data_IF_162407369731
#
_entry.id   IF_162407369731
#
_cell.length_a   1.000
_cell.length_b   1.000
_cell.length_c   1.000
_cell.angle_alpha   90.00
_cell.angle_beta   90.00
_cell.angle_gamma   90.00
#
_symmetry.space_group_name_H-M   'P 1'
#
loop_
_entity.id
_entity.type
_entity.pdbx_description
1 polymer ?
#
# COMPACT_ATOMS: atom_id res chain seq x y z
N UNK A 1 -14.93 9.24 24.63
CA UNK A 1 -14.87 9.21 23.57
C UNK A 1 -13.72 10.04 22.56
N UNK A 2 -13.03 10.59 22.53
CA UNK A 2 -12.42 11.46 21.22
C UNK A 2 -11.54 10.26 20.85
N UNK A 3 -11.17 9.66 21.79
CA UNK A 3 -10.81 8.02 20.96
C UNK A 3 -11.13 7.89 19.62
N UNK A 4 -12.64 7.42 20.17
CA UNK A 4 -13.21 6.69 18.89
C UNK A 4 -13.02 7.60 17.65
N UNK A 5 -13.07 9.00 17.57
CA UNK A 5 -13.08 9.87 16.47
C UNK A 5 -11.54 9.84 15.86
N UNK A 6 -10.78 9.65 17.06
CA UNK A 6 -9.00 9.26 16.41
C UNK A 6 -8.82 8.26 15.54
N UNK A 7 -9.55 7.69 16.22
CA UNK A 7 -9.30 5.77 15.76
C UNK A 7 -10.07 6.26 14.45
N UNK A 8 -10.92 6.61 14.24
CA UNK A 8 -11.75 6.41 12.69
C UNK A 8 -11.17 7.47 11.84
N UNK A 9 -10.19 8.11 11.76
CA UNK A 9 -9.36 8.90 11.45
C UNK A 9 -8.14 8.44 11.14
N UNK A 10 -7.45 7.57 11.63
CA UNK A 10 -6.31 6.87 11.80
C UNK A 10 -6.91 5.45 10.56
N UNK A 11 -8.15 4.83 10.95
CA UNK A 11 -8.00 3.32 10.11
C UNK A 11 -8.49 4.38 8.50
N UNK A 12 -9.03 5.91 8.11
CA UNK A 12 -9.15 6.04 7.14
C UNK A 12 -7.43 6.75 6.21
N UNK A 13 -7.02 7.23 7.27
CA UNK A 13 -5.72 7.43 6.54
C UNK A 13 -4.79 6.01 5.98
N UNK A 14 -4.95 5.22 7.32
CA UNK A 14 -4.13 4.28 6.55
C UNK A 14 -4.83 3.51 5.27
N UNK A 15 -6.43 3.49 5.25
CA UNK A 15 -6.74 3.35 4.19
C UNK A 15 -6.37 3.54 3.08
N UNK A 16 -6.27 5.13 3.37
CA UNK A 16 -6.16 5.96 1.89
C UNK A 16 -4.32 5.38 1.35
N UNK A 17 -3.86 5.78 1.91
CA UNK A 17 -2.11 5.03 2.39
C UNK A 17 -1.62 3.96 1.79
N UNK A 18 -3.22 2.55 2.10
CA UNK A 18 -2.71 1.78 1.26
C UNK A 18 -3.82 1.38 -0.41
N UNK A 19 -4.60 2.33 -0.46
CA UNK A 19 -5.16 2.45 -1.67
C UNK A 19 -4.26 3.14 -2.45
N UNK A 20 -3.50 4.13 -2.29
CA UNK A 20 -2.30 4.34 -3.10
C UNK A 20 -1.34 3.52 -3.39
N UNK A 21 -0.72 3.05 -2.11
CA UNK A 21 0.33 2.00 -2.65
C UNK A 21 -0.35 0.82 -3.36
N UNK A 22 -1.22 0.57 -3.25
CA UNK A 22 -1.65 -0.82 -4.44
C UNK A 22 -1.77 -0.16 -5.94
N UNK A 23 -2.41 1.18 -5.89
CA UNK A 23 -2.52 1.98 -7.16
C UNK A 23 -1.32 2.39 -8.14
N UNK A 24 -0.11 2.87 -7.10
CA UNK A 24 1.16 2.68 -7.56
C UNK A 24 1.55 0.97 -8.18
N UNK A 25 1.55 0.48 -7.07
CA UNK A 25 1.48 -1.01 -7.39
C UNK A 25 0.92 -1.37 -9.15
N UNK A 26 -0.18 -1.28 -9.03
CA UNK A 26 -0.64 -1.53 -10.34
C UNK A 26 -0.41 -0.49 -11.81
N UNK A 27 -0.08 0.44 -11.67
CA UNK A 27 0.98 1.24 -12.34
C UNK A 27 2.33 0.57 -12.78
N UNK A 28 2.86 0.52 -11.86
CA UNK A 28 4.34 -0.09 -12.04
C UNK A 28 4.08 -1.47 -12.89
N UNK A 29 3.36 -2.55 -12.36
CA UNK A 29 2.82 -3.69 -12.94
C UNK A 29 2.36 -3.59 -14.23
N UNK A 30 1.75 -2.51 -14.53
CA UNK A 30 1.12 -2.10 -16.21
C UNK A 30 2.36 -1.74 -16.97
N UNK A 31 3.25 -0.75 -16.29
CA UNK A 31 4.07 -0.50 -17.06
C UNK A 31 5.21 -1.78 -17.24
N UNK A 32 5.34 -2.67 -16.20
CA UNK A 32 5.97 -4.12 -16.67
C UNK A 32 5.72 -4.57 -17.85
N UNK A 33 4.39 -4.85 -17.65
CA UNK A 33 3.80 -5.74 -18.52
C UNK A 33 3.47 -5.02 -20.12
N UNK A 34 3.47 -4.15 -19.94
CA UNK A 34 3.61 -3.43 -21.25
C UNK A 34 4.65 -3.10 -22.20
N UNK A 35 5.94 -3.56 -21.52
CA UNK A 35 7.53 -3.13 -21.91
C UNK A 35 8.00 -1.76 -22.11
N UNK A 36 7.12 -1.22 -21.50
CA UNK A 36 7.20 0.27 -21.42
C UNK A 36 8.79 0.75 -20.79
N UNK A 37 9.47 -0.05 -19.99
CA UNK A 37 10.33 0.00 -18.88
C UNK A 37 11.46 -0.61 -19.70
N UNK A 38 12.87 -0.35 -19.69
CA UNK A 38 13.86 -1.11 -20.28
C UNK A 38 14.28 -1.84 -19.42
N UNK A 39 14.92 -3.01 -19.91
CA UNK A 39 16.14 -4.01 -18.55
C UNK A 39 16.75 -3.45 -17.48
N UNK A 40 17.42 -2.62 -18.18
CA UNK A 40 18.26 -1.71 -17.32
C UNK A 40 17.72 -1.26 -16.19
N UNK A 41 16.18 -0.73 -16.41
CA UNK A 41 15.50 -0.24 -14.81
C UNK A 41 14.87 -1.47 -14.36
N UNK A 42 14.44 -2.30 -15.06
CA UNK A 42 13.78 -3.68 -14.41
C UNK A 42 13.99 -3.79 -13.09
N UNK A 43 15.55 -3.76 -13.05
CA UNK A 43 16.56 -4.25 -11.16
C UNK A 43 15.33 -3.21 -10.12
N UNK A 44 15.78 -2.20 -10.99
CA UNK A 44 14.84 -0.68 -9.77
C UNK A 44 13.28 -0.98 -9.37
N UNK A 45 12.59 -1.22 -10.47
CA UNK A 45 11.31 -1.54 -10.33
C UNK A 45 10.59 -2.44 -9.87
N UNK A 46 11.59 -3.75 -10.36
CA UNK A 46 11.57 -5.31 -9.46
C UNK A 46 11.32 -4.44 -7.79
N UNK A 47 12.32 -3.55 -7.78
CA UNK A 47 12.69 -3.38 -6.08
C UNK A 47 11.66 -2.65 -5.62
N UNK A 48 11.02 -1.55 -6.22
CA UNK A 48 10.40 -0.55 -5.87
C UNK A 48 8.79 -1.38 -5.64
N UNK A 49 8.50 -2.54 -6.62
CA UNK A 49 7.10 -2.95 -6.57
C UNK A 49 7.18 -3.70 -5.33
N UNK A 50 9.01 -4.56 -5.39
CA UNK A 50 8.83 -5.40 -3.76
C UNK A 50 8.25 -4.32 -2.45
N UNK A 51 8.86 -3.55 -2.40
CA UNK A 51 8.57 -2.41 -1.31
C UNK A 51 7.28 -2.09 -1.06
N UNK A 52 6.81 -2.01 -2.84
CA UNK A 52 5.51 -1.53 -2.39
C UNK A 52 4.43 -2.95 -1.92
N UNK A 53 5.13 -3.95 -1.95
CA UNK A 53 3.87 -4.89 -1.93
C UNK A 53 4.10 -5.30 -0.38
N UNK A 54 5.83 -5.30 0.12
CA UNK A 54 5.38 -5.30 1.97
C UNK A 54 5.19 -4.80 2.25
N UNK A 55 4.91 -3.12 1.96
CA UNK A 55 4.00 -1.70 2.53
C UNK A 55 2.66 -2.02 2.56
N UNK A 56 1.67 -3.00 1.35
CA UNK A 56 0.72 -3.28 1.41
C UNK A 56 0.60 -3.62 2.28
N UNK A 57 0.88 -4.86 2.58
CA UNK A 57 0.76 -6.10 3.62
C UNK A 57 0.97 -5.92 5.21
N UNK A 58 2.37 -4.59 5.31
CA UNK A 58 2.26 -4.06 6.29
C UNK A 58 0.43 -2.97 7.13
N UNK A 59 0.57 -2.20 5.87
CA UNK A 59 -1.07 -1.60 5.99
C UNK A 59 -2.20 -2.17 6.38
N UNK A 60 -2.52 -3.28 5.75
CA UNK A 60 -2.96 -4.10 5.49
C UNK A 60 -3.32 -4.82 7.24
N UNK A 61 -2.52 -5.21 7.79
CA UNK A 61 -1.67 -6.14 8.86
C UNK A 61 -2.35 -4.87 9.80
N UNK A 62 -1.79 -3.70 9.93
CA UNK A 62 -2.21 -2.57 10.97
C UNK A 62 -3.95 -2.21 10.85
N UNK A 63 -4.37 -2.34 9.59
CA UNK A 63 -5.58 -2.00 9.23
C UNK A 63 -6.80 -3.01 10.14
N UNK A 64 -6.28 -4.28 9.98
CA UNK A 64 -6.91 -5.47 10.20
C UNK A 64 -6.82 -5.36 11.76
N UNK A 65 -5.74 -5.06 12.47
CA UNK A 65 -5.31 -4.58 13.91
C UNK A 65 -6.25 -3.61 14.77
N UNK A 66 -6.40 -2.35 14.00
CA UNK A 66 -7.09 -1.36 14.36
C UNK A 66 -8.50 -1.91 14.63
N UNK A 67 -9.15 -2.52 13.67
CA UNK A 67 -10.39 -2.85 13.65
C UNK A 67 -10.83 -3.85 15.00
N UNK A 68 -9.80 -5.02 14.77
CA UNK A 68 -10.18 -6.00 15.99
C UNK A 68 -10.28 -5.70 17.05
N UNK A 69 -9.17 -4.61 17.18
CA UNK A 69 -8.64 -3.69 18.59
C UNK A 69 -10.07 -2.45 18.82
N UNK A 70 -10.80 -2.44 17.86
CA UNK A 70 -11.72 -1.37 17.79
C UNK A 70 -12.58 -1.55 18.28
N UNK A 71 -13.55 -3.21 18.56
CA UNK A 71 -14.05 -3.58 19.54
C UNK A 71 -14.34 -3.33 21.33
#
# INVERSE_FOLDING_TARGET
MKITVNRAKEIEQTQNELDDCIESLSVLDNAVSCGFLFDKHSLEIQKWIKEYKHRIEYLREQLEQMRTNGK
#
